data_IF_086295433078
#
_entry.id   IF_086295433078
#
_cell.length_a   1.000
_cell.length_b   1.000
_cell.length_c   1.000
_cell.angle_alpha   90.00
_cell.angle_beta   90.00
_cell.angle_gamma   90.00
#
_symmetry.space_group_name_H-M   'P 1'
#
loop_
_entity.id
_entity.type
_entity.pdbx_description
1 polymer ?
#
# COMPACT_ATOMS: atom_id res chain seq x y z
N UNK A 1 5.91 -14.82 -22.41
CA UNK A 1 4.39 -14.19 -22.19
C UNK A 1 3.92 -13.86 -21.01
N UNK A 2 3.90 -12.68 -20.40
CA UNK A 2 3.80 -12.22 -18.83
C UNK A 2 2.42 -11.71 -19.27
N UNK A 3 1.64 -12.15 -18.63
CA UNK A 3 0.17 -11.69 -18.61
C UNK A 3 0.26 -10.72 -17.50
N UNK A 4 0.20 -9.31 -17.94
CA UNK A 4 0.18 -8.11 -16.50
C UNK A 4 -1.67 -8.38 -16.69
N UNK A 5 -1.90 -8.88 -15.25
CA UNK A 5 -3.35 -9.04 -14.81
C UNK A 5 -3.22 -7.42 -13.85
N UNK A 6 -4.70 -6.27 -14.44
CA UNK A 6 -4.28 -5.04 -13.51
C UNK A 6 -4.83 -5.35 -12.92
N UNK A 7 -4.05 -4.56 -11.39
CA UNK A 7 -4.01 -4.83 -10.05
C UNK A 7 -5.51 -4.32 -9.46
N UNK A 8 -6.49 -3.63 -10.19
CA UNK A 8 -7.58 -3.57 -9.72
C UNK A 8 -8.42 -4.84 -9.29
N UNK A 9 -7.96 -5.58 -9.90
CA UNK A 9 -8.75 -7.03 -9.88
C UNK A 9 -8.19 -8.01 -8.72
N UNK A 10 -7.26 -7.58 -8.38
CA UNK A 10 -6.36 -8.17 -6.69
C UNK A 10 -7.19 -8.12 -5.76
N UNK A 11 -8.00 -7.29 -5.41
CA UNK A 11 -8.40 -6.83 -4.41
C UNK A 11 -10.10 -7.41 -3.86
N UNK A 12 -10.61 -8.33 -5.68
CA UNK A 12 -11.88 -9.57 -5.73
C UNK A 12 -11.48 -10.56 -5.15
N UNK A 13 -10.25 -10.54 -5.41
CA UNK A 13 -10.09 -12.24 -5.25
C UNK A 13 -9.59 -12.86 -3.93
N UNK A 14 -9.18 -12.52 -2.78
CA UNK A 14 -9.39 -13.27 -1.52
C UNK A 14 -10.57 -14.04 -1.26
N UNK A 15 -11.03 -15.07 -1.42
CA UNK A 15 -11.43 -15.95 -0.97
C UNK A 15 -13.05 -15.79 -0.69
N UNK A 16 -14.27 -15.56 -1.35
CA UNK A 16 -15.40 -16.47 -0.59
C UNK A 16 -15.57 -17.45 -1.47
N UNK A 17 -15.57 -18.85 -0.80
CA UNK A 17 -16.12 -19.84 -0.20
C UNK A 17 -17.85 -20.02 -0.62
N UNK A 18 -17.84 -20.12 -2.04
CA UNK A 18 -19.27 -20.94 -2.83
C UNK A 18 -20.38 -20.96 -1.77
N UNK A 19 -21.45 -19.54 -2.34
CA UNK A 19 -23.07 -19.50 -1.19
C UNK A 19 -23.99 -18.59 -2.56
N UNK A 20 -24.50 -19.46 -3.12
CA UNK A 20 -25.10 -19.14 -4.33
C UNK A 20 -26.73 -18.04 -2.87
N UNK A 21 -26.87 -17.23 -3.15
CA UNK A 21 -28.20 -16.33 -3.05
C UNK A 21 -28.09 -15.54 -3.78
N UNK A 22 -28.97 -15.38 -5.07
CA UNK A 22 -29.43 -14.27 -5.65
C UNK A 22 -30.15 -13.13 -4.76
N UNK A 23 -29.36 -11.88 -4.49
CA UNK A 23 -30.39 -10.41 -3.99
C UNK A 23 -30.16 -9.39 -4.76
N UNK A 24 -31.11 -9.54 -5.69
CA UNK A 24 -31.16 -7.82 -6.70
C UNK A 24 -30.40 -6.49 -5.67
N UNK A 25 -30.03 -5.82 -6.73
CA UNK A 25 -29.37 -4.54 -6.32
C UNK A 25 -30.73 -3.54 -6.44
N UNK A 26 -31.09 -3.02 -5.08
CA UNK A 26 -32.19 -1.99 -5.06
C UNK A 26 -31.29 -0.60 -5.64
N UNK A 27 -31.51 0.19 -7.26
CA UNK A 27 -31.41 1.39 -7.21
C UNK A 27 -31.05 2.35 -6.01
N UNK A 28 -30.38 3.14 -5.86
CA UNK A 28 -30.28 4.46 -5.05
C UNK A 28 -29.61 5.19 -5.72
N UNK A 29 -30.77 5.85 -6.39
CA UNK A 29 -30.54 7.43 -7.11
C UNK A 29 -30.32 8.08 -5.98
N UNK A 30 -29.46 9.00 -6.06
CA UNK A 30 -28.98 9.92 -5.51
C UNK A 30 -27.82 11.03 -5.70
N UNK A 31 -28.74 11.91 -6.59
CA UNK A 31 -27.06 12.85 -7.07
C UNK A 31 -27.24 13.96 -6.08
N UNK A 32 -25.56 13.95 -6.07
CA UNK A 32 -25.04 14.96 -4.86
C UNK A 32 -25.32 16.72 -5.27
N UNK A 33 -25.73 17.46 -4.41
CA UNK A 33 -25.90 18.94 -5.06
C UNK A 33 -24.36 19.12 -5.76
N UNK A 34 -24.70 19.79 -6.50
CA UNK A 34 -23.36 20.71 -7.47
C UNK A 34 -22.53 21.36 -6.36
N UNK A 35 -21.62 21.39 -6.18
CA UNK A 35 -20.71 22.33 -5.76
C UNK A 35 -19.80 22.85 -6.32
N UNK A 36 -20.25 24.49 -6.30
CA UNK A 36 -19.82 25.67 -6.98
C UNK A 36 -18.27 25.15 -6.80
N UNK A 37 -17.17 25.66 -7.68
CA UNK A 37 -15.93 25.66 -7.42
C UNK A 37 -15.79 26.90 -7.14
N UNK A 38 -15.39 26.75 -5.61
CA UNK A 38 -14.68 28.40 -4.85
C UNK A 38 -13.30 28.31 -5.70
N UNK A 39 -13.26 29.12 -6.70
CA UNK A 39 -11.80 29.61 -7.13
C UNK A 39 -11.04 30.25 -6.46
N UNK A 40 -10.32 29.39 -5.10
CA UNK A 40 -9.08 29.81 -4.82
C UNK A 40 -7.95 29.71 -5.52
N UNK A 41 -7.38 30.91 -5.46
CA UNK A 41 -6.20 31.32 -6.44
C UNK A 41 -5.27 30.37 -5.69
N UNK A 42 -4.72 29.16 -6.66
CA UNK A 42 -3.54 28.49 -6.55
C UNK A 42 -2.02 29.63 -7.25
N UNK A 43 -0.96 29.67 -5.75
CA UNK A 43 0.00 30.37 -5.45
C UNK A 43 0.77 29.98 -6.68
N UNK A 44 1.73 30.70 -7.60
CA UNK A 44 2.25 29.83 -8.83
C UNK A 44 2.90 28.85 -8.13
N UNK A 45 2.85 28.08 -8.79
CA UNK A 45 3.85 26.76 -8.83
C UNK A 45 5.35 26.75 -9.35
N UNK A 46 5.64 27.32 -8.48
CA UNK A 46 7.50 26.83 -8.46
C UNK A 46 7.64 25.71 -9.12
N UNK A 47 8.44 26.03 -10.25
CA UNK A 47 8.51 24.47 -11.17
C UNK A 47 9.60 24.03 -10.45
N UNK A 48 9.04 22.94 -9.93
CA UNK A 48 10.37 22.37 -9.61
C UNK A 48 10.64 21.26 -10.42
N UNK A 49 11.87 21.07 -10.63
CA UNK A 49 12.95 19.79 -11.58
C UNK A 49 12.78 18.41 -10.83
N UNK A 50 12.09 17.43 -11.37
CA UNK A 50 12.41 16.08 -11.13
C UNK A 50 14.14 15.73 -11.17
N UNK A 51 14.74 15.37 -10.60
CA UNK A 51 16.09 15.49 -11.07
C UNK A 51 16.14 13.52 -11.17
N UNK A 52 16.40 13.08 -12.05
CA UNK A 52 16.91 11.55 -12.49
C UNK A 52 18.38 11.71 -12.64
N UNK A 53 18.85 10.84 -11.85
CA UNK A 53 20.85 10.26 -12.15
C UNK A 53 20.41 9.55 -13.28
N UNK A 54 20.88 10.00 -14.47
CA UNK A 54 20.40 9.45 -15.60
C UNK A 54 21.78 7.62 -15.44
N UNK A 55 22.89 7.74 -14.86
CA UNK A 55 23.68 7.29 -14.44
C UNK A 55 23.12 5.95 -13.52
N UNK A 56 22.23 5.78 -12.49
CA UNK A 56 21.10 5.29 -11.69
C UNK A 56 20.35 4.54 -12.56
N UNK A 57 20.35 3.21 -12.43
CA UNK A 57 19.29 2.51 -13.04
C UNK A 57 18.44 2.28 -12.67
N UNK A 58 18.33 2.18 -11.44
CA UNK A 58 16.92 2.45 -10.54
C UNK A 58 15.72 4.10 -10.98
N UNK A 59 16.68 4.98 -10.90
CA UNK A 59 15.84 5.94 -11.46
C UNK A 59 15.39 5.74 -12.72
N UNK A 60 16.11 5.65 -13.66
CA UNK A 60 15.64 5.11 -15.18
C UNK A 60 14.98 4.12 -15.29
N UNK A 61 14.71 3.31 -14.28
CA UNK A 61 13.27 2.44 -14.07
C UNK A 61 12.04 3.10 -13.86
N UNK A 62 12.55 3.72 -12.94
CA UNK A 62 11.75 4.59 -11.80
C UNK A 62 10.87 5.77 -13.27
N UNK A 63 11.62 6.61 -13.92
CA UNK A 63 11.14 7.33 -15.02
C UNK A 63 10.60 6.79 -16.28
N UNK A 64 10.76 5.42 -16.75
CA UNK A 64 10.17 4.79 -17.28
C UNK A 64 9.08 4.25 -16.62
N UNK A 65 8.43 3.84 -15.67
CA UNK A 65 7.02 3.89 -15.13
C UNK A 65 6.72 4.65 -15.23
N UNK A 66 6.97 6.47 -14.77
CA UNK A 66 5.78 7.17 -14.60
C UNK A 66 5.65 7.63 -15.79
N UNK A 67 6.40 7.67 -17.11
CA UNK A 67 5.79 7.80 -18.18
C UNK A 67 5.18 6.87 -18.95
N UNK A 68 5.13 5.50 -18.84
CA UNK A 68 4.04 4.71 -19.34
C UNK A 68 2.76 5.14 -18.72
N UNK A 69 2.67 5.24 -16.90
CA UNK A 69 2.00 5.62 -16.55
C UNK A 69 0.92 6.44 -16.65
N UNK A 70 1.87 8.13 -17.11
CA UNK A 70 1.15 8.99 -17.84
C UNK A 70 0.92 8.74 -19.06
N UNK A 71 1.47 7.79 -19.75
CA UNK A 71 0.92 7.25 -21.52
C UNK A 71 -0.43 7.55 -21.44
N UNK A 72 -1.38 6.00 -20.21
CA UNK A 72 -1.95 5.02 -19.95
C UNK A 72 -2.83 6.35 -19.78
N UNK A 73 -2.72 7.00 -18.64
CA UNK A 73 -3.88 8.22 -18.53
C UNK A 73 -4.55 9.18 -19.18
N UNK A 74 -3.54 9.43 -20.28
CA UNK A 74 -4.21 10.01 -21.61
C UNK A 74 -4.91 9.25 -22.23
N UNK A 75 -4.60 8.16 -22.55
CA UNK A 75 -5.37 7.55 -23.60
C UNK A 75 -6.76 7.45 -22.83
N UNK A 76 -6.83 7.36 -21.52
CA UNK A 76 -8.23 6.64 -20.83
C UNK A 76 -9.04 7.99 -20.73
N UNK A 77 -8.24 9.30 -20.91
CA UNK A 77 -9.18 10.44 -21.05
C UNK A 77 -9.48 10.95 -19.84
N UNK A 78 -8.58 10.66 -18.69
CA UNK A 78 -8.43 10.92 -17.18
C UNK A 78 -7.16 12.23 -16.82
N UNK A 79 -6.25 12.55 -18.12
CA UNK A 79 -5.29 13.61 -17.80
C UNK A 79 -5.86 14.56 -18.85
N UNK A 80 -5.90 15.89 -18.70
CA UNK A 80 -5.80 16.97 -19.37
C UNK A 80 -4.59 17.48 -19.79
N UNK A 81 -3.40 16.82 -20.34
CA UNK A 81 -2.14 16.65 -20.93
C UNK A 81 -1.91 17.72 -21.60
N UNK A 82 -2.25 18.78 -21.89
CA UNK A 82 -2.22 20.20 -22.57
C UNK A 82 -0.85 20.42 -22.38
N UNK A 83 -0.02 19.54 -23.58
CA UNK A 83 0.97 20.29 -24.11
C UNK A 83 2.50 19.22 -23.50
N UNK A 84 1.90 17.86 -23.58
CA UNK A 84 2.89 17.09 -23.48
C UNK A 84 3.36 16.38 -24.52
N UNK A 85 4.47 16.55 -25.28
CA UNK A 85 4.93 16.45 -26.15
C UNK A 85 5.42 15.27 -26.25
N UNK A 86 5.20 13.96 -27.09
CA UNK A 86 6.17 12.67 -26.91
C UNK A 86 7.06 12.81 -27.18
N UNK A 87 8.40 13.18 -26.84
CA UNK A 87 10.06 13.05 -26.69
C UNK A 87 10.56 11.38 -26.85
N UNK A 88 11.28 11.59 -28.13
CA UNK A 88 11.89 10.48 -28.00
C UNK A 88 13.39 10.25 -27.31
N UNK A 89 13.37 8.80 -26.61
CA UNK A 89 14.44 8.48 -25.74
C UNK A 89 15.72 9.31 -25.78
N UNK A 90 16.25 9.94 -26.97
CA UNK A 90 17.29 10.84 -27.30
C UNK A 90 17.60 11.84 -26.49
N UNK A 91 16.24 12.59 -26.15
CA UNK A 91 16.01 13.91 -26.02
C UNK A 91 14.76 14.02 -24.85
N UNK A 92 15.54 13.33 -23.59
CA UNK A 92 14.59 13.25 -22.24
C UNK A 92 15.14 14.41 -21.80
N UNK A 93 14.56 15.73 -21.68
CA UNK A 93 15.00 17.03 -20.89
C UNK A 93 13.43 16.72 -19.87
N UNK A 94 14.32 16.59 -19.00
CA UNK A 94 13.68 16.56 -17.05
C UNK A 94 12.31 16.69 -17.50
N UNK A 95 11.23 15.73 -17.11
CA UNK A 95 10.18 15.91 -17.26
C UNK A 95 9.47 17.26 -16.37
N UNK A 96 8.73 17.75 -17.10
CA UNK A 96 8.01 19.21 -16.54
C UNK A 96 7.55 18.93 -15.14
N UNK A 97 7.54 19.46 -14.03
CA UNK A 97 7.23 19.31 -13.10
C UNK A 97 5.71 19.60 -12.63
N UNK A 98 5.08 20.06 -13.49
CA UNK A 98 3.94 20.31 -13.29
C UNK A 98 2.51 19.00 -13.48
N UNK A 99 3.10 18.30 -14.49
CA UNK A 99 2.16 17.11 -15.02
C UNK A 99 2.28 15.96 -14.27
N UNK A 100 3.89 15.57 -13.89
CA UNK A 100 3.74 14.75 -12.65
C UNK A 100 4.18 15.00 -11.21
N UNK A 101 3.89 15.68 -10.86
CA UNK A 101 3.50 16.35 -9.23
C UNK A 101 1.85 15.95 -9.09
N UNK A 102 1.01 15.43 -10.13
CA UNK A 102 -0.30 15.57 -10.14
C UNK A 102 -0.58 13.55 -10.08
N UNK A 103 0.63 12.85 -10.19
CA UNK A 103 0.21 11.40 -10.10
C UNK A 103 -0.17 11.07 -9.26
N UNK A 104 -1.09 10.70 -9.07
CA UNK A 104 -1.99 10.24 -7.73
C UNK A 104 -1.83 7.76 -8.03
N UNK A 105 -0.81 7.69 -9.02
CA UNK A 105 -0.55 6.49 -8.19
C UNK A 105 0.36 5.95 -9.69
N UNK A 106 1.23 5.06 -9.14
CA UNK A 106 2.69 4.51 -9.37
C UNK A 106 2.50 3.11 -9.06
N UNK A 107 2.66 2.37 -10.25
CA UNK A 107 3.16 1.42 -10.03
C UNK A 107 4.93 0.50 -10.80
N UNK A 108 6.05 0.47 -9.61
CA UNK A 108 7.16 0.32 -10.24
C UNK A 108 7.26 -1.17 -9.14
N UNK A 109 6.11 -2.30 -9.53
CA UNK A 109 6.47 -3.65 -9.14
C UNK A 109 7.73 -4.51 -9.60
N UNK A 110 7.97 -5.39 -9.74
CA UNK A 110 9.21 -6.37 -10.09
C UNK A 110 10.46 -5.38 -10.68
N UNK A 111 10.86 -4.53 -10.57
CA UNK A 111 12.25 -3.99 -11.55
C UNK A 111 13.25 -3.99 -10.97
N UNK A 112 13.50 -4.86 -9.76
CA UNK A 112 14.90 -4.93 -9.34
C UNK A 112 15.49 -3.15 -9.21
N UNK A 113 14.77 -3.03 -8.45
CA UNK A 113 14.94 -1.27 -7.72
C UNK A 113 15.16 -1.37 -6.08
N UNK A 114 16.19 -0.54 -5.72
CA UNK A 114 16.49 -0.64 -4.56
C UNK A 114 16.50 0.60 -4.04
N UNK A 115 16.72 2.12 -5.04
CA UNK A 115 16.90 3.38 -4.60
C UNK A 115 15.64 3.92 -5.26
N UNK A 116 14.74 4.24 -4.31
CA UNK A 116 13.09 5.30 -4.52
C UNK A 116 13.51 6.58 -4.51
N UNK A 117 15.09 6.88 -4.60
CA UNK A 117 14.92 8.76 -4.22
C UNK A 117 14.08 9.59 -4.34
N UNK A 118 13.88 8.93 -6.53
CA UNK A 118 13.62 10.18 -6.63
C UNK A 118 11.64 10.12 -6.82
N UNK A 119 11.00 9.21 -6.25
CA UNK A 119 9.79 9.06 -6.06
C UNK A 119 9.44 10.45 -4.47
N UNK A 120 10.67 11.27 -3.53
CA UNK A 120 10.22 12.01 -2.82
C UNK A 120 9.31 13.56 -3.07
N UNK A 121 9.28 13.42 -4.85
CA UNK A 121 9.04 14.47 -4.94
C UNK A 121 7.61 14.63 -5.17
N UNK A 122 6.89 12.98 -5.37
CA UNK A 122 5.52 12.80 -6.02
C UNK A 122 4.56 12.57 -4.70
N UNK A 123 4.57 13.56 -4.06
CA UNK A 123 3.76 14.07 -2.61
C UNK A 123 2.42 13.94 -2.69
N UNK A 124 1.61 13.66 -4.31
CA UNK A 124 0.74 13.41 -4.75
C UNK A 124 -0.05 12.33 -4.64
N UNK A 125 0.59 11.09 -4.55
CA UNK A 125 0.79 9.69 -4.63
C UNK A 125 -0.26 8.91 -3.70
N UNK A 126 -1.38 8.83 -3.84
CA UNK A 126 -2.40 7.87 -2.99
C UNK A 126 -2.63 6.61 -3.05
N UNK A 127 -1.48 6.08 -4.15
CA UNK A 127 -1.23 4.43 -4.35
C UNK A 127 -0.06 4.46 -5.05
N UNK A 128 0.90 3.73 -4.10
CA UNK A 128 2.08 2.80 -4.76
C UNK A 128 2.65 1.68 -4.97
N UNK A 129 3.32 1.09 -5.73
CA UNK A 129 3.55 -0.23 -5.97
C UNK A 129 4.39 -0.46 -6.02
N UNK A 130 5.24 -0.90 -5.12
CA UNK A 130 6.94 -1.32 -5.23
C UNK A 130 7.17 -2.88 -4.46
N UNK A 131 6.21 -3.50 -5.02
CA UNK A 131 6.39 -5.09 -4.94
C UNK A 131 7.81 -5.82 -5.64
N UNK A 132 8.08 -6.61 -4.76
CA UNK A 132 9.03 -7.31 -5.72
C UNK A 132 10.53 -6.67 -6.18
N UNK A 133 10.92 -6.13 -5.18
CA UNK A 133 12.46 -4.97 -5.48
C UNK A 133 13.22 -5.46 -4.27
N UNK A 134 14.49 -4.30 -4.82
CA UNK A 134 15.04 -4.78 -3.41
C UNK A 134 15.12 -3.33 -2.48
N UNK A 135 14.42 -2.80 -2.00
CA UNK A 135 14.14 -1.60 -1.69
C UNK A 135 14.42 -1.93 0.15
N UNK A 136 15.24 -0.91 0.79
CA UNK A 136 15.52 -1.14 1.90
C UNK A 136 15.33 0.38 3.01
N UNK A 137 15.76 0.90 2.22
CA UNK A 137 15.14 2.90 2.70
C UNK A 137 14.09 3.40 2.39
N UNK A 138 13.14 3.18 3.02
CA UNK A 138 11.82 3.91 3.14
C UNK A 138 11.79 5.60 3.11
N UNK A 139 12.85 6.09 3.60
CA UNK A 139 13.33 7.83 3.45
C UNK A 139 12.50 8.56 3.01
N UNK A 140 12.48 8.19 1.41
CA UNK A 140 12.13 9.10 0.26
C UNK A 140 10.42 9.44 0.40
N UNK A 141 9.56 8.66 1.57
CA UNK A 141 8.10 8.50 1.42
C UNK A 141 7.85 8.98 2.69
N UNK A 142 9.19 9.83 3.46
CA UNK A 142 8.75 10.41 4.75
C UNK A 142 7.43 11.50 4.59
N UNK A 143 7.50 11.91 3.65
CA UNK A 143 6.57 12.98 2.79
C UNK A 143 5.33 12.56 2.06
N UNK A 144 4.76 11.50 1.78
CA UNK A 144 3.88 11.27 1.29
C UNK A 144 2.56 10.94 2.09
N UNK A 145 2.41 12.06 2.38
CA UNK A 145 0.83 11.76 3.86
C UNK A 145 -0.46 11.68 3.13
N UNK A 146 -0.21 11.69 1.77
CA UNK A 146 -1.69 11.44 0.86
C UNK A 146 -1.56 9.81 0.56
N UNK A 147 -0.41 9.17 0.90
CA UNK A 147 -0.70 8.07 0.78
C UNK A 147 -1.86 7.25 1.52
N UNK A 148 -3.00 6.16 0.71
CA UNK A 148 -3.85 5.30 0.87
C UNK A 148 -3.67 4.07 0.74
N UNK A 149 -2.71 3.91 0.02
CA UNK A 149 -2.15 2.18 -0.46
C UNK A 149 -0.60 1.95 -1.02
N UNK A 150 -0.12 1.09 -0.17
CA UNK A 150 1.26 0.23 0.27
C UNK A 150 1.60 -0.17 -0.24
N UNK A 151 2.68 -0.98 -1.20
CA UNK A 151 3.03 -2.52 -1.47
C UNK A 151 4.41 -2.32 -1.08
N UNK A 152 4.66 -3.09 -0.42
CA UNK A 152 6.15 -3.36 -0.41
C UNK A 152 6.61 -4.78 -0.09
N UNK A 153 6.19 -6.07 -0.83
CA UNK A 153 5.66 -7.14 -0.66
C UNK A 153 7.52 -7.64 -0.96
N UNK A 154 7.67 -8.42 -0.74
CA UNK A 154 8.83 -9.42 -1.46
C UNK A 154 10.01 -8.41 -1.57
N UNK A 155 10.24 -7.02 -0.41
CA UNK A 155 11.77 -6.63 -0.79
C UNK A 155 12.69 -7.19 0.23
N UNK A 156 12.29 -8.72 1.06
CA UNK A 156 13.00 -9.25 1.28
C UNK A 156 14.44 -8.91 2.38
N UNK A 157 14.87 -7.61 2.78
CA UNK A 157 15.64 -6.91 3.63
C UNK A 157 15.07 -5.56 4.15
N UNK A 158 13.86 -5.49 3.87
CA UNK A 158 13.29 -4.12 4.08
C UNK A 158 13.03 -4.89 5.98
N UNK A 159 13.45 -3.65 6.91
CA UNK A 159 13.82 -3.55 8.10
C UNK A 159 12.76 -2.39 8.80
N UNK A 160 13.09 -1.26 8.15
CA UNK A 160 12.74 0.12 9.26
C UNK A 160 11.73 0.57 8.57
N UNK A 161 10.52 0.96 9.12
CA UNK A 161 9.29 1.33 8.86
C UNK A 161 9.24 2.98 9.47
N UNK A 162 10.29 3.39 10.14
CA UNK A 162 10.15 4.29 10.53
C UNK A 162 9.72 6.00 10.26
N UNK A 163 10.37 5.84 8.70
CA UNK A 163 9.67 6.95 7.59
C UNK A 163 8.31 6.92 7.91
N UNK A 164 7.23 5.50 7.57
CA UNK A 164 5.71 5.30 7.60
C UNK A 164 5.31 5.84 8.31
N UNK A 165 6.06 6.44 10.00
CA UNK A 165 5.24 7.31 11.09
C UNK A 165 3.99 8.08 10.64
N UNK A 166 4.39 9.15 9.69
CA UNK A 166 3.46 10.07 9.38
C UNK A 166 2.32 9.86 8.43
N UNK A 167 2.31 8.99 7.73
CA UNK A 167 1.38 8.44 6.77
C UNK A 167 0.27 8.10 7.20
N UNK A 168 -0.69 8.98 8.05
CA UNK A 168 -2.41 9.01 9.03
C UNK A 168 -2.62 8.44 8.22
N UNK A 169 -2.82 8.89 6.80
CA UNK A 169 -4.04 7.97 6.15
C UNK A 169 -4.18 7.37 5.37
N UNK A 170 -2.66 5.52 5.79
CA UNK A 170 -2.94 4.91 5.08
C UNK A 170 -3.79 3.85 5.34
N UNK A 171 -4.51 3.08 4.34
CA UNK A 171 -5.61 2.49 4.42
C UNK A 171 -5.07 1.10 4.35
N UNK A 172 -4.44 0.59 3.35
CA UNK A 172 -3.90 -0.73 2.98
C UNK A 172 -2.35 -0.69 2.81
N UNK A 173 -1.20 -1.61 3.48
CA UNK A 173 -0.25 -1.58 3.73
C UNK A 173 0.02 -3.21 3.45
N UNK A 174 0.70 -3.68 2.48
CA UNK A 174 1.41 -4.92 2.76
C UNK A 174 3.31 -4.74 2.54
N UNK A 175 3.51 -6.21 3.36
CA UNK A 175 4.82 -6.35 3.66
C UNK A 175 5.27 -7.52 3.79
N UNK A 176 4.26 -8.50 3.12
CA UNK A 176 4.82 -9.99 3.36
C UNK A 176 6.41 -9.72 2.60
N UNK A 177 7.10 -11.25 3.38
CA UNK A 177 8.22 -11.44 2.77
C UNK A 177 9.50 -10.53 2.54
N UNK A 178 9.39 -10.22 4.20
CA UNK A 178 10.39 -8.51 4.58
C UNK A 178 11.28 -9.37 5.48
N UNK A 179 12.25 -8.29 6.04
CA UNK A 179 12.33 -8.76 7.22
C UNK A 179 11.75 -7.87 8.58
N UNK A 180 10.97 -7.35 8.58
CA UNK A 180 10.37 -6.49 9.69
C UNK A 180 10.14 -7.29 11.04
N UNK A 181 10.57 -6.65 12.13
CA UNK A 181 10.27 -7.12 13.42
C UNK A 181 9.57 -6.18 14.30
N UNK A 182 9.98 -4.64 14.35
CA UNK A 182 9.24 -3.87 15.29
C UNK A 182 8.05 -2.65 13.82
N UNK A 183 7.05 -3.00 15.08
CA UNK A 183 5.45 -2.53 14.52
C UNK A 183 5.38 -1.29 15.12
N UNK A 184 6.48 -0.57 16.10
CA UNK A 184 6.05 0.47 17.01
C UNK A 184 6.04 1.91 15.64
N UNK A 185 6.38 2.24 14.15
CA UNK A 185 5.80 3.18 13.50
C UNK A 185 4.64 3.29 13.07
N UNK A 186 3.97 2.15 12.83
CA UNK A 186 2.63 1.79 12.38
C UNK A 186 1.64 2.33 13.60
N UNK A 187 1.76 1.87 14.78
CA UNK A 187 1.53 2.36 15.94
C UNK A 187 0.08 3.67 16.27
N UNK A 188 0.59 4.63 15.28
CA UNK A 188 -0.56 6.06 15.11
C UNK A 188 -0.91 5.62 13.79
N UNK A 189 -0.74 4.93 12.50
CA UNK A 189 -1.82 4.71 11.55
C UNK A 189 -3.18 4.05 11.64
N UNK A 190 -3.58 4.73 12.40
CA UNK A 190 -5.42 4.73 13.24
C UNK A 190 -6.62 4.19 12.03
N UNK A 191 -6.38 4.81 10.64
CA UNK A 191 -6.72 4.42 9.42
C UNK A 191 -6.46 3.16 8.33
N UNK A 192 -5.45 2.39 9.03
CA UNK A 192 -5.28 0.76 8.88
C UNK A 192 -6.64 0.03 9.01
N UNK A 193 -6.99 -0.35 7.71
CA UNK A 193 -7.86 -1.29 7.35
C UNK A 193 -7.24 -2.91 6.92
N UNK A 194 -6.40 -2.95 6.75
CA UNK A 194 -5.56 -4.26 5.95
C UNK A 194 -4.35 -3.99 5.91
N UNK A 195 -3.80 -5.03 6.59
CA UNK A 195 -2.23 -5.11 6.76
C UNK A 195 -1.74 -6.49 7.31
N UNK A 196 -0.92 -6.83 5.63
CA UNK A 196 -0.31 -7.79 5.52
C UNK A 196 1.02 -8.20 5.74
N UNK A 197 1.65 -9.13 7.07
CA UNK A 197 2.59 -8.94 7.34
C UNK A 197 3.62 -10.38 7.49
N UNK A 198 2.82 -11.57 6.58
CA UNK A 198 3.40 -12.96 6.48
C UNK A 198 4.61 -12.78 6.40
N UNK A 199 5.31 -13.83 6.53
CA UNK A 199 6.63 -14.16 6.57
C UNK A 199 7.44 -12.83 7.20
N UNK A 200 7.39 -12.69 8.34
CA UNK A 200 8.35 -11.61 8.58
C UNK A 200 9.15 -11.88 10.25
N UNK A 201 9.77 -11.12 11.00
CA UNK A 201 10.18 -11.09 12.32
C UNK A 201 9.44 -10.81 13.61
N UNK A 202 7.92 -10.59 13.01
CA UNK A 202 7.68 -9.88 14.67
C UNK A 202 6.76 -10.76 15.29
N UNK A 203 7.44 -10.36 16.56
CA UNK A 203 7.22 -10.92 18.12
C UNK A 203 6.03 -10.19 18.70
N UNK A 204 6.33 -8.79 18.82
CA UNK A 204 5.48 -8.37 19.77
C UNK A 204 4.21 -7.60 18.67
N UNK A 205 2.90 -7.98 18.76
CA UNK A 205 2.03 -6.75 18.27
C UNK A 205 1.11 -5.96 19.48
N UNK A 206 1.51 -4.99 20.65
CA UNK A 206 1.29 -4.17 21.18
C UNK A 206 1.03 -2.62 20.33
N UNK A 207 1.73 -2.59 19.47
CA UNK A 207 1.51 -1.57 18.38
C UNK A 207 0.65 -1.70 17.74
N UNK A 208 -0.14 -2.81 17.69
CA UNK A 208 -1.20 -2.79 16.74
C UNK A 208 -2.53 -2.83 17.94
N UNK A 209 -2.50 -2.77 18.67
CA UNK A 209 -3.68 -2.58 19.87
C UNK A 209 -4.53 -1.37 19.37
N UNK A 210 -4.29 -0.46 18.78
CA UNK A 210 -4.92 0.62 18.87
C UNK A 210 -5.77 0.61 17.49
N UNK A 211 -5.31 0.15 16.21
CA UNK A 211 -5.46 -0.22 15.22
C UNK A 211 -7.21 -0.74 15.27
N UNK A 212 -8.43 0.38 15.53
CA UNK A 212 -9.23 -0.07 16.06
C UNK A 212 -10.37 -0.47 14.94
N UNK A 213 -9.70 -0.04 13.61
CA UNK A 213 -10.16 -0.34 12.13
C UNK A 213 -9.86 -0.95 11.28
N UNK A 214 -9.09 -2.10 11.90
CA UNK A 214 -8.42 -3.17 11.29
C UNK A 214 -9.74 -4.58 10.64
N UNK A 215 -9.58 -5.03 9.45
CA UNK A 215 -10.53 -5.90 8.88
C UNK A 215 -9.82 -6.66 8.57
N UNK A 216 -8.32 -7.03 7.94
CA UNK A 216 -7.70 -7.92 7.53
C UNK A 216 -6.41 -7.67 8.05
N UNK A 217 -5.63 -8.66 8.82
CA UNK A 217 -4.77 -8.90 9.62
C UNK A 217 -3.94 -10.48 9.18
N UNK A 218 -2.83 -10.00 8.43
CA UNK A 218 -2.09 -11.42 8.15
C UNK A 218 -0.76 -11.43 8.37
N UNK A 219 -0.45 -12.16 9.67
CA UNK A 219 0.93 -12.59 10.61
C UNK A 219 1.40 -14.08 9.96
N UNK A 220 1.00 -14.48 8.96
CA UNK A 220 0.97 -16.16 9.11
C UNK A 220 2.83 -15.70 9.04
N UNK A 221 3.65 -17.08 9.07
CA UNK A 221 5.34 -17.32 9.21
C UNK A 221 5.91 -15.86 10.20
N UNK A 222 5.50 -15.67 11.21
CA UNK A 222 5.85 -14.89 12.72
C UNK A 222 6.45 -15.60 13.19
N UNK A 223 6.99 -14.58 14.91
CA UNK A 223 7.08 -15.42 15.68
C UNK A 223 6.63 -14.82 17.21
N UNK A 224 5.04 -14.88 16.66
CA UNK A 224 4.35 -14.47 17.30
C UNK A 224 3.67 -15.20 18.90
N UNK A 225 3.96 -15.07 19.92
CA UNK A 225 3.75 -15.85 21.05
C UNK A 225 2.43 -15.31 21.86
N UNK A 226 1.56 -14.29 21.95
CA UNK A 226 0.63 -13.48 22.03
C UNK A 226 -0.29 -12.85 21.62
N UNK A 227 -1.52 -13.19 21.43
CA UNK A 227 -2.73 -12.40 20.55
C UNK A 227 -3.26 -11.77 21.71
N UNK A 228 -3.08 -11.38 23.34
CA UNK A 228 -3.74 -10.49 23.66
C UNK A 228 -3.55 -9.04 23.42
N UNK A 229 -2.98 -8.10 22.42
CA UNK A 229 -2.82 -6.81 22.28
C UNK A 229 -4.23 -6.77 20.95
N UNK A 230 -4.57 -8.34 20.26
CA UNK A 230 -5.59 -7.81 19.28
C UNK A 230 -6.76 -8.08 19.69
N UNK A 231 -7.33 -8.58 20.91
CA UNK A 231 -8.37 -8.83 21.43
C UNK A 231 -9.42 -7.33 21.54
N UNK A 232 -9.05 -6.02 21.61
CA UNK A 232 -10.24 -4.93 21.54
C UNK A 232 -10.36 -4.46 19.98
N UNK A 233 -9.45 -5.29 19.08
CA UNK A 233 -9.99 -5.10 17.51
C UNK A 233 -11.02 -6.00 17.06
N UNK A 234 -12.73 -4.88 17.18
CA UNK A 234 -13.89 -5.28 16.59
C UNK A 234 -14.28 -5.21 15.98
N UNK A 235 -13.83 -4.57 14.72
CA UNK A 235 -14.05 -4.56 13.64
C UNK A 235 -12.75 -5.61 12.92
N UNK A 236 -12.00 -6.53 13.27
CA UNK A 236 -10.87 -7.36 12.69
C UNK A 236 -12.02 -8.30 11.93
N UNK A 237 -12.22 -9.04 10.74
CA UNK A 237 -13.26 -10.07 10.38
C UNK A 237 -11.86 -11.07 10.56
N UNK A 238 -10.84 -11.00 9.68
CA UNK A 238 -10.41 -12.12 9.15
C UNK A 238 -8.27 -12.03 9.58
N UNK A 239 -8.16 -12.92 10.46
CA UNK A 239 -7.09 -12.54 11.21
C UNK A 239 -5.78 -14.30 10.63
N UNK A 240 -4.91 -14.11 10.00
CA UNK A 240 -4.35 -15.56 9.50
C UNK A 240 -3.06 -15.52 10.62
N UNK A 241 -2.65 -16.29 11.49
CA UNK A 241 -1.56 -16.74 12.00
C UNK A 241 -0.80 -18.43 11.83
N UNK A 242 -1.19 -18.52 10.49
CA UNK A 242 -0.47 -19.90 9.64
C UNK A 242 0.81 -19.59 10.07
N UNK A 243 1.53 -21.23 10.08
CA UNK A 243 3.00 -20.97 9.76
C UNK A 243 3.75 -20.13 11.34
N UNK A 244 3.15 -20.19 12.43
CA UNK A 244 3.40 -19.38 13.68
C UNK A 244 3.62 -21.05 14.96
N UNK A 245 4.92 -21.14 14.54
CA UNK A 245 5.17 -22.25 15.62
C UNK A 245 5.17 -22.32 17.32
N UNK A 246 5.29 -20.91 17.73
CA UNK A 246 5.63 -20.40 18.70
C UNK A 246 3.76 -19.71 19.63
N UNK A 247 3.13 -19.84 18.67
CA UNK A 247 1.62 -19.34 18.90
C UNK A 247 1.33 -20.53 19.81
N UNK A 248 0.91 -20.49 21.13
CA UNK A 248 -0.19 -21.66 21.57
C UNK A 248 -1.14 -21.71 21.65
N UNK A 249 -1.92 -22.05 21.42
CA UNK A 249 -3.15 -23.02 20.94
C UNK A 249 -4.22 -22.18 21.79
N UNK A 250 -4.18 -21.98 22.86
CA UNK A 250 -5.00 -21.40 23.88
C UNK A 250 -5.47 -19.99 24.43
N UNK A 251 -3.65 -19.05 23.20
CA UNK A 251 -3.94 -17.85 22.32
C UNK A 251 -5.02 -17.59 21.50
N UNK A 252 -5.75 -18.74 20.69
CA UNK A 252 -6.24 -18.97 19.51
C UNK A 252 -7.17 -18.35 20.38
N UNK A 253 -7.54 -19.45 21.21
CA UNK A 253 -8.91 -19.82 21.83
C UNK A 253 -9.22 -18.36 22.66
N UNK A 254 -9.21 -17.72 23.41
CA UNK A 254 -8.98 -16.52 24.01
C UNK A 254 -9.24 -15.23 22.95
N UNK A 255 -8.55 -15.50 22.38
CA UNK A 255 -8.72 -14.07 21.23
C UNK A 255 -10.22 -14.62 20.31
N UNK A 256 -10.25 -15.69 19.92
CA UNK A 256 -11.74 -16.33 19.67
C UNK A 256 -12.88 -15.87 20.34
N UNK A 257 -12.70 -16.21 21.86
CA UNK A 257 -13.88 -16.04 22.38
C UNK A 257 -13.85 -14.27 22.47
N UNK A 258 -12.96 -13.40 22.18
CA UNK A 258 -12.97 -11.96 22.06
C UNK A 258 -13.29 -11.05 20.98
N UNK A 259 -13.21 -12.27 20.01
CA UNK A 259 -13.68 -11.44 18.88
C UNK A 259 -14.40 -12.97 18.01
N UNK A 260 -16.15 -13.22 18.49
CA UNK A 260 -16.28 -14.36 17.86
C UNK A 260 -17.23 -14.38 16.10
N UNK A 261 -16.76 -13.03 15.88
CA UNK A 261 -17.19 -12.82 14.09
C UNK A 261 -15.69 -12.48 13.75
N UNK A 262 -14.54 -13.13 13.86
CA UNK A 262 -13.40 -12.96 13.33
C UNK A 262 -13.08 -14.37 12.92
N UNK A 263 -12.71 -14.49 11.63
CA UNK A 263 -12.54 -15.77 11.39
C UNK A 263 -10.88 -15.96 11.26
N UNK A 264 -10.29 -16.43 12.21
CA UNK A 264 -8.88 -17.15 12.63
C UNK A 264 -8.39 -18.20 12.00
N UNK A 265 -7.57 -18.03 11.40
CA UNK A 265 -6.55 -19.05 10.15
C UNK A 265 -5.83 -19.12 10.62
N UNK A 266 -5.16 -20.61 11.37
CA UNK A 266 -4.22 -20.89 11.81
C UNK A 266 -4.06 -22.43 11.27
N UNK A 267 -2.61 -23.17 11.90
CA UNK A 267 -2.40 -24.54 12.02
C UNK A 267 -3.17 -25.36 12.24
N UNK A 268 -3.98 -25.79 12.08
CA UNK A 268 -4.95 -27.40 12.78
C UNK A 268 -3.73 -27.66 13.52
N UNK A 269 -3.84 -28.10 14.70
CA UNK A 269 -3.03 -28.81 15.37
C UNK A 269 -2.97 -30.24 15.39
N UNK A 270 -2.55 -31.18 14.62
CA UNK A 270 -2.27 -32.80 13.98
C UNK A 270 -2.71 -33.69 15.73
#
# INVERSE_FOLDING_TARGET
MSSQVPIVFIMLAVGLGCGKTEVEPAEISATPPAVQPLIESTPPIVQKELFFDQDNLDHRKIETAINVTLRQKKQQGQASLTGMRIIPRRAWPKLKSGDVLQLTELDVGGKDIADISPLTELSQLKSLFLTENRITDLSPLAGHTQLLSLTLDGNGQLQDLSPLVNLKGLRLLYLDRNHVADLSPLAGLTELKYLYLRDNQVDNLEPLGNLKHLVVLDLGGNKITDLIPLMNLSELKHLSVDDSPYLPQDEIEKLQSALPHCKISHDASE
#
